data_IF_310881828924
#
_entry.id   IF_310881828924
#
_cell.length_a   1.000
_cell.length_b   1.000
_cell.length_c   1.000
_cell.angle_alpha   90.00
_cell.angle_beta   90.00
_cell.angle_gamma   90.00
#
_symmetry.space_group_name_H-M   'P 1'
#
loop_
_entity.id
_entity.type
_entity.pdbx_description
1 polymer ?
#
# COMPACT_ATOMS: atom_id res chain seq x y z
N UNK A 1 -8.94 8.87 17.87
CA UNK A 1 -9.73 9.20 17.08
C UNK A 1 -9.32 8.19 15.90
N UNK A 2 -10.15 7.02 16.03
CA UNK A 2 -9.43 6.77 14.90
C UNK A 2 -10.11 7.67 13.77
N UNK A 3 -9.54 7.24 12.80
CA UNK A 3 -9.90 7.97 11.56
C UNK A 3 -8.94 8.32 10.87
N UNK A 4 -7.86 7.89 11.51
CA UNK A 4 -6.46 8.95 10.81
C UNK A 4 -6.98 8.31 9.22
N UNK A 5 -6.62 8.85 8.13
CA UNK A 5 -6.72 8.21 6.83
C UNK A 5 -5.52 8.20 6.39
N UNK A 6 -4.91 7.37 5.50
CA UNK A 6 -3.76 7.17 4.96
C UNK A 6 -3.91 8.01 4.00
N UNK A 7 -3.20 8.94 3.59
CA UNK A 7 -2.86 9.98 2.47
C UNK A 7 -1.92 8.90 1.77
N UNK A 8 -2.26 9.22 0.47
CA UNK A 8 -1.62 9.26 -0.61
C UNK A 8 0.14 9.26 -0.58
N UNK A 9 0.23 9.99 -0.59
CA UNK A 9 1.55 10.70 0.03
C UNK A 9 2.07 9.81 1.01
N UNK A 10 1.58 8.93 2.31
CA UNK A 10 2.33 8.81 2.76
C UNK A 10 2.51 7.15 2.22
N UNK A 11 1.10 6.41 1.73
CA UNK A 11 1.48 5.57 1.19
C UNK A 11 2.59 5.50 0.22
N UNK A 12 3.14 6.36 -0.92
CA UNK A 12 3.92 6.50 -1.93
C UNK A 12 5.16 6.01 -0.99
N UNK A 13 5.20 6.67 -0.03
CA UNK A 13 6.91 6.64 1.07
C UNK A 13 6.63 5.21 1.62
N UNK A 14 5.72 4.53 1.82
CA UNK A 14 5.82 3.03 1.97
C UNK A 14 6.19 2.10 1.34
N UNK A 15 5.85 2.41 -0.11
CA UNK A 15 6.27 2.01 -1.64
C UNK A 15 7.67 2.28 -1.91
N UNK A 16 8.27 2.94 -1.57
CA UNK A 16 9.60 3.35 -2.01
C UNK A 16 10.80 1.89 -2.01
N UNK A 17 11.13 1.56 -3.29
CA UNK A 17 12.26 0.23 -3.73
C UNK A 17 11.28 -0.42 -3.82
N UNK A 18 10.07 -0.75 -4.01
CA UNK A 18 9.25 -1.65 -4.84
C UNK A 18 9.85 -1.87 -5.68
N UNK A 19 9.67 -2.94 -6.36
CA UNK A 19 10.02 -3.19 -8.09
C UNK A 19 8.81 -3.93 -8.77
N UNK A 20 8.29 -3.01 -9.71
CA UNK A 20 7.19 -3.94 -10.16
C UNK A 20 7.54 -4.62 -11.32
N UNK A 21 6.51 -5.54 -11.46
CA UNK A 21 5.70 -6.05 -11.28
C UNK A 21 5.42 -6.39 -9.97
N UNK A 22 4.35 -6.02 -9.11
CA UNK A 22 4.66 -6.57 -7.49
C UNK A 22 2.91 -7.18 -7.29
N UNK A 23 3.19 -8.13 -6.76
CA UNK A 23 1.95 -9.14 -5.94
C UNK A 23 1.86 -8.32 -4.75
N UNK A 24 0.46 -8.56 -4.17
CA UNK A 24 -0.12 -7.85 -2.86
C UNK A 24 1.00 -8.18 -1.51
N UNK A 25 1.68 -9.66 -1.61
CA UNK A 25 2.42 -10.00 -0.97
C UNK A 25 3.56 -9.25 -0.73
N UNK A 26 4.27 -9.23 -1.92
CA UNK A 26 5.59 -7.85 -1.97
C UNK A 26 5.40 -7.23 -1.33
N UNK A 27 4.24 -6.36 -1.64
CA UNK A 27 3.42 -4.91 -1.48
C UNK A 27 3.36 -4.86 0.38
N UNK A 28 2.29 -5.64 1.08
CA UNK A 28 2.68 -6.07 2.12
C UNK A 28 3.94 -6.38 2.92
N UNK A 29 4.79 -7.12 2.08
CA UNK A 29 6.08 -7.21 2.79
C UNK A 29 6.98 -5.73 2.70
N UNK A 30 6.93 -5.48 1.86
CA UNK A 30 7.46 -3.90 1.69
C UNK A 30 7.59 -3.07 2.51
N UNK A 31 6.09 -2.67 2.82
CA UNK A 31 5.43 -2.19 3.30
C UNK A 31 6.17 -2.22 4.93
N UNK A 32 5.69 -3.44 5.26
CA UNK A 32 6.39 -3.72 6.69
C UNK A 32 8.00 -3.37 6.78
N UNK A 33 8.59 -4.08 5.90
CA UNK A 33 9.95 -3.51 6.32
C UNK A 33 10.58 -1.84 6.07
N UNK A 34 9.88 -1.26 5.49
CA UNK A 34 9.62 0.30 5.38
C UNK A 34 9.04 0.91 7.02
N UNK A 35 8.55 0.13 7.85
CA UNK A 35 8.12 0.91 8.85
C UNK A 35 6.85 1.08 8.81
N UNK A 36 6.04 0.91 7.89
CA UNK A 36 4.20 1.31 7.95
C UNK A 36 3.77 0.77 9.51
N UNK A 37 2.69 2.31 9.75
CA UNK A 37 2.15 2.01 10.25
C UNK A 37 0.95 0.96 10.40
N UNK A 38 0.05 0.81 11.85
CA UNK A 38 -0.59 -0.10 11.36
C UNK A 38 -2.14 0.41 10.31
N UNK A 39 -2.31 1.73 10.31
CA UNK A 39 -3.38 1.70 9.53
C UNK A 39 -2.55 2.00 7.97
N UNK A 40 -1.73 1.94 7.73
CA UNK A 40 -0.95 1.39 6.45
C UNK A 40 -1.09 -0.17 5.96
N UNK A 41 -0.69 -0.62 6.83
CA UNK A 41 -0.50 -2.27 6.78
C UNK A 41 -2.18 -2.74 6.75
N UNK A 42 -2.72 -2.45 7.49
CA UNK A 42 -4.52 -2.73 7.29
C UNK A 42 -4.68 -2.66 5.77
N UNK A 43 -4.52 -1.34 5.17
CA UNK A 43 -4.79 -0.65 4.01
C UNK A 43 -4.07 -2.17 2.78
N UNK A 44 -2.78 -2.40 3.20
CA UNK A 44 -2.30 -3.08 2.20
C UNK A 44 -2.69 -4.49 2.21
N UNK A 45 -3.10 -4.94 3.92
CA UNK A 45 -4.19 -6.12 3.40
C UNK A 45 -5.35 -6.44 2.87
N UNK A 46 -5.71 -5.49 2.99
CA UNK A 46 -7.16 -5.11 2.24
C UNK A 46 -7.07 -5.33 0.71
N UNK A 47 -5.90 -4.97 0.29
CA UNK A 47 -5.64 -4.94 -1.52
C UNK A 47 -6.38 -6.38 -2.09
N UNK A 48 -6.65 -5.93 -2.86
CA UNK A 48 -6.73 -7.63 -3.80
C UNK A 48 -5.75 -8.12 -4.36
N UNK A 49 -5.87 -9.70 -4.00
CA UNK A 49 -4.81 -10.19 -4.31
C UNK A 49 -4.59 -10.33 -6.11
N UNK A 50 -3.80 -9.55 -6.64
CA UNK A 50 -3.27 -9.59 -8.00
C UNK A 50 -1.90 -8.71 -8.13
N UNK A 51 -1.40 -8.99 -9.12
CA UNK A 51 -0.13 -8.29 -9.71
C UNK A 51 -0.67 -6.98 -10.46
N UNK A 52 0.10 -6.22 -9.50
CA UNK A 52 0.05 -4.43 -9.47
C UNK A 52 1.70 -4.40 -10.56
N UNK A 53 1.12 -3.76 -11.93
CA UNK A 53 2.17 -3.23 -12.70
C UNK A 53 2.96 -1.82 -11.63
N UNK A 54 2.24 -1.37 -11.72
CA UNK A 54 2.76 0.53 -11.09
C UNK A 54 2.13 0.50 -9.53
N UNK A 55 3.07 1.38 -9.36
CA UNK A 55 2.72 1.96 -8.06
C UNK A 55 1.20 3.00 -8.01
N UNK A 56 0.92 3.45 -9.56
CA UNK A 56 -0.19 3.64 -9.49
C UNK A 56 -1.27 3.04 -9.09
N UNK A 57 -1.29 1.88 -9.53
CA UNK A 57 -2.33 0.17 -9.79
C UNK A 57 -3.06 0.92 -8.04
N UNK A 58 -1.51 0.86 -7.30
CA UNK A 58 -1.69 0.88 -5.62
C UNK A 58 -2.27 1.70 -4.98
N UNK A 59 -2.28 3.13 -5.56
CA UNK A 59 -3.23 4.14 -5.18
C UNK A 59 -4.50 4.38 -5.80
N UNK A 60 -4.66 3.48 -7.07
CA UNK A 60 -6.31 3.19 -7.41
C UNK A 60 -7.18 2.95 -6.66
N UNK A 61 -6.53 1.65 -6.12
CA UNK A 61 -7.14 0.83 -4.89
C UNK A 61 -7.42 2.26 -3.63
N UNK A 62 -6.26 2.45 -3.63
CA UNK A 62 -6.47 3.32 -2.46
C UNK A 62 -7.85 4.10 -2.45
N UNK A 63 -7.75 4.91 -3.77
CA UNK A 63 -9.05 5.53 -3.81
C UNK A 63 -10.05 4.68 -3.72
N UNK A 64 -9.78 3.87 -4.09
CA UNK A 64 -11.78 2.89 -4.05
C UNK A 64 -12.02 2.40 -2.97
N UNK A 65 -10.81 2.33 -2.12
CA UNK A 65 -11.39 2.08 -0.72
C UNK A 65 -11.36 3.29 0.50
N UNK A 66 -11.16 4.44 -0.31
CA UNK A 66 -11.52 5.66 0.86
C UNK A 66 -13.28 5.58 0.45
#
# INVERSE_FOLDING_TARGET
MAGEKVSASRLAMYMKGINFPADKQMLVNKAKSNGAPDNVMEFMNRLPEKQYNRANEVEQEFGNMQ
#
